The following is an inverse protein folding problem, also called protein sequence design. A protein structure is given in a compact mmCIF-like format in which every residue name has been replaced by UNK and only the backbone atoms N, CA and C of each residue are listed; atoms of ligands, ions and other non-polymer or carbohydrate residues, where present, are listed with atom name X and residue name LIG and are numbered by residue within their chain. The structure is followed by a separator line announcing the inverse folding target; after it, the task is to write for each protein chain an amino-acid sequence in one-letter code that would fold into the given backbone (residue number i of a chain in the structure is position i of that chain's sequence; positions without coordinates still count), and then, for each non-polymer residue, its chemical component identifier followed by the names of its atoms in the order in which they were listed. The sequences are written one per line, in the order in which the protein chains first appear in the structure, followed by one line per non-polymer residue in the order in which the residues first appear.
data_IF_306169623808
#
_entry.id   IF_306169623808
#
_cell.length_a   1.000
_cell.length_b   1.000
_cell.length_c   1.000
_cell.angle_alpha   90.00
_cell.angle_beta   90.00
_cell.angle_gamma   90.00
#
_symmetry.space_group_name_H-M   'P 1'
#
loop_
_entity.id
_entity.type
_entity.pdbx_description
1 polymer ?
#
# COMPACT_ATOMS: atom_id res chain seq x y z
N UNK A 1 0.72 -65.49 25.09
CA UNK A 1 0.67 -64.29 25.64
C UNK A 1 1.08 -63.14 25.52
N UNK A 2 -0.07 -62.17 24.75
CA UNK A 2 0.60 -60.79 24.44
C UNK A 2 0.90 -59.68 25.73
N UNK A 3 1.60 -58.60 25.44
CA UNK A 3 1.45 -57.01 24.98
C UNK A 3 2.72 -56.72 25.35
N UNK A 4 3.08 -55.16 25.21
CA UNK A 4 2.17 -54.14 23.87
C UNK A 4 3.88 -53.40 23.41
N UNK A 5 2.84 -53.05 22.39
CA UNK A 5 3.16 -51.88 21.47
C UNK A 5 4.17 -50.64 22.61
N UNK A 6 5.04 -50.14 21.22
CA UNK A 6 5.51 -48.61 21.72
C UNK A 6 5.82 -48.14 20.10
N UNK A 7 4.15 -47.13 19.41
CA UNK A 7 4.29 -46.53 18.53
C UNK A 7 5.09 -45.44 18.94
N UNK A 8 5.99 -44.91 18.30
CA UNK A 8 6.62 -43.71 18.26
C UNK A 8 6.61 -43.00 16.89
N UNK A 9 5.31 -42.68 16.69
CA UNK A 9 5.01 -41.70 15.45
C UNK A 9 5.80 -39.95 15.73
N UNK A 10 7.37 -40.09 15.23
CA UNK A 10 7.94 -38.80 15.36
C UNK A 10 6.29 -37.91 14.84
N UNK A 11 6.61 -36.28 15.13
CA UNK A 11 5.35 -35.55 14.91
C UNK A 11 6.49 -34.92 13.59
N UNK A 12 5.51 -35.06 12.44
CA UNK A 12 5.68 -34.15 11.72
C UNK A 12 6.07 -33.06 11.88
N UNK A 13 7.64 -32.76 10.96
CA UNK A 13 7.74 -30.91 11.07
C UNK A 13 6.77 -30.29 10.74
N UNK A 14 5.78 -29.53 11.28
CA UNK A 14 5.34 -28.02 11.28
C UNK A 14 5.50 -26.75 10.54
N UNK A 15 5.88 -26.94 9.53
CA UNK A 15 6.25 -26.04 9.21
C UNK A 15 5.96 -24.13 10.06
N UNK A 16 7.02 -24.27 10.79
CA UNK A 16 6.91 -22.44 11.24
C UNK A 16 6.30 -21.61 10.36
N UNK A 17 5.21 -21.69 10.69
CA UNK A 17 4.51 -20.62 10.08
C UNK A 17 5.48 -18.98 10.62
N UNK A 18 6.03 -18.07 9.87
CA UNK A 18 6.89 -17.42 9.81
C UNK A 18 5.52 -16.22 10.58
N UNK A 19 5.73 -15.37 11.15
CA UNK A 19 4.56 -14.29 11.15
C UNK A 19 4.07 -13.68 9.79
N UNK A 20 2.85 -13.72 9.87
CA UNK A 20 2.45 -13.68 8.35
C UNK A 20 3.14 -12.16 8.02
N UNK A 21 3.64 -11.16 6.81
CA UNK A 21 3.48 -10.09 6.83
C UNK A 21 3.02 -9.53 5.57
N UNK A 22 1.72 -8.55 7.04
CA UNK A 22 0.41 -8.28 6.40
C UNK A 22 0.92 -6.64 5.58
N UNK A 23 0.19 -6.92 4.38
CA UNK A 23 0.72 -6.27 3.69
C UNK A 23 -0.12 -4.59 3.99
N UNK A 24 0.67 -3.86 3.51
CA UNK A 24 0.36 -2.26 3.71
C UNK A 24 -0.96 -1.71 3.37
N UNK A 25 -1.23 -2.20 2.09
CA UNK A 25 -2.40 -1.84 1.40
C UNK A 25 -2.54 -2.98 0.45
N UNK A 26 -3.60 -3.77 0.18
CA UNK A 26 -4.17 -4.81 -0.31
C UNK A 26 -5.64 -4.76 -0.49
N UNK A 27 -5.56 -4.92 -2.38
CA UNK A 27 -7.17 -5.22 -2.58
C UNK A 27 -7.74 -6.11 -2.45
N UNK A 28 -8.87 -6.31 -2.25
CA UNK A 28 -9.21 -8.01 -1.71
C UNK A 28 -10.56 -7.60 -2.85
N UNK A 29 -11.28 -9.12 -3.50
CA UNK A 29 -11.49 -9.40 -4.73
C UNK A 29 -11.61 -8.41 -6.15
N UNK A 30 -13.27 -8.43 -6.95
CA UNK A 30 -13.44 -7.70 -8.12
C UNK A 30 -13.81 -6.46 -7.83
N UNK A 31 -14.27 -5.97 -8.53
CA UNK A 31 -15.10 -4.56 -8.55
C UNK A 31 -15.75 -4.38 -7.64
N UNK A 32 -16.36 -5.59 -6.80
CA UNK A 32 -17.41 -5.23 -5.72
C UNK A 32 -16.38 -5.13 -4.04
N UNK A 33 -15.07 -5.82 -4.58
CA UNK A 33 -14.36 -5.96 -3.52
C UNK A 33 -14.18 -4.82 -2.27
N UNK A 34 -13.09 -4.43 -1.97
CA UNK A 34 -12.58 -3.61 -0.62
C UNK A 34 -10.88 -3.39 -0.31
N UNK A 35 -10.93 -2.37 0.36
CA UNK A 35 -9.68 -1.76 0.34
C UNK A 35 -9.11 -2.01 1.72
N UNK A 36 -7.89 -3.29 2.11
CA UNK A 36 -7.56 -3.64 3.22
C UNK A 36 -5.77 -2.67 3.45
N UNK A 37 -6.05 -2.30 5.16
CA UNK A 37 -4.67 -1.27 4.67
C UNK A 37 -4.36 -1.58 6.47
N UNK A 38 -3.01 -1.47 6.40
CA UNK A 38 -2.51 -2.04 7.71
C UNK A 38 -2.36 -0.47 8.51
N UNK A 39 -3.03 -0.85 9.44
CA UNK A 39 -3.34 0.63 10.58
C UNK A 39 -1.98 0.86 11.50
N UNK A 40 -0.79 2.15 11.06
CA UNK A 40 0.43 2.08 11.10
C UNK A 40 -0.15 3.37 12.47
N UNK A 41 -0.98 3.23 13.01
CA UNK A 41 -0.91 3.79 14.15
C UNK A 41 -0.60 3.09 15.49
N UNK A 42 -0.88 1.97 15.12
CA UNK A 42 -0.45 0.55 16.25
C UNK A 42 0.24 0.55 16.55
N UNK A 43 1.13 0.47 15.06
CA UNK A 43 2.78 -0.22 15.28
C UNK A 43 3.71 0.87 16.05
N UNK A 44 4.71 -0.43 16.57
CA UNK A 44 5.26 -1.07 16.62
C UNK A 44 4.64 -2.16 17.54
N UNK A 45 3.43 -1.90 18.62
CA UNK A 45 2.67 -2.85 19.67
C UNK A 45 1.65 -3.62 18.49
N UNK A 46 1.21 -3.34 17.88
CA UNK A 46 0.31 -4.36 17.49
C UNK A 46 -0.15 -4.35 15.63
N UNK A 47 -0.07 -5.21 15.45
CA UNK A 47 -0.17 -5.20 13.79
C UNK A 47 -1.75 -5.97 13.44
N UNK A 48 -2.27 -4.80 12.75
CA UNK A 48 -4.11 -5.19 12.75
C UNK A 48 -4.65 -4.20 11.16
N UNK A 49 -5.10 -5.04 10.22
CA UNK A 49 -5.57 -4.09 9.04
C UNK A 49 -6.99 -3.57 9.58
N UNK A 50 -7.41 -3.21 8.72
CA UNK A 50 -8.82 -1.85 8.45
C UNK A 50 -9.01 -2.46 7.20
N UNK A 51 -10.44 -2.64 6.99
CA UNK A 51 -10.83 -2.95 5.83
C UNK A 51 -12.14 -1.61 5.21
N UNK A 52 -11.52 -1.20 4.49
CA UNK A 52 -12.10 -0.09 3.67
C UNK A 52 -12.98 -0.64 2.89
N UNK A 53 -14.80 -0.01 2.92
CA UNK A 53 -15.65 -0.24 2.16
C UNK A 53 -16.66 0.97 1.67
N UNK A 54 -16.06 2.03 2.36
CA UNK A 54 -16.62 3.60 1.92
C UNK A 54 -15.71 4.09 1.63
N UNK A 55 -15.71 5.40 0.53
CA UNK A 55 -14.96 6.80 0.36
C UNK A 55 -14.50 7.54 2.18
N UNK A 56 -15.13 7.24 2.73
CA UNK A 56 -15.36 8.12 4.33
C UNK A 56 -14.54 6.81 5.19
N UNK A 57 -14.23 5.70 4.84
CA UNK A 57 -12.86 5.20 5.26
C UNK A 57 -11.80 5.30 4.99
N UNK A 58 -12.20 5.37 3.72
CA UNK A 58 -10.62 6.00 3.03
C UNK A 58 -10.03 6.63 3.22
N UNK A 59 -10.63 7.96 3.19
CA UNK A 59 -10.47 9.67 3.62
C UNK A 59 -10.00 9.36 5.08
N UNK A 60 -10.77 8.93 5.96
CA UNK A 60 -10.58 8.70 7.34
C UNK A 60 -8.87 8.26 7.83
N UNK A 61 -8.40 6.64 7.04
CA UNK A 61 -7.54 6.02 7.07
C UNK A 61 -6.51 6.89 6.63
N UNK A 62 -6.83 7.82 5.49
CA UNK A 62 -5.16 9.04 5.29
C UNK A 62 -5.05 10.07 6.28
N UNK A 63 -6.13 10.56 7.04
CA UNK A 63 -6.16 11.73 7.35
C UNK A 63 -5.90 11.03 9.30
N UNK A 64 -6.03 10.56 9.29
CA UNK A 64 -5.89 9.56 10.86
C UNK A 64 -4.70 8.55 10.92
N UNK A 65 -3.29 9.24 9.22
CA UNK A 65 -2.20 8.76 9.25
C UNK A 65 -2.12 7.07 9.64
N UNK A 66 -2.96 5.75 9.58
CA UNK A 66 -3.25 4.61 9.38
C UNK A 66 -2.89 4.27 8.24
N UNK A 67 -2.68 5.08 7.07
CA UNK A 67 -1.97 5.06 5.75
C UNK A 67 -1.35 5.91 5.39
N UNK A 68 0.09 5.71 5.55
CA UNK A 68 1.26 7.47 5.03
C UNK A 68 2.07 7.00 4.48
N UNK A 69 3.12 8.07 3.90
CA UNK A 69 3.70 7.75 3.24
C UNK A 69 3.28 8.27 1.78
N UNK A 70 4.05 9.59 1.03
CA UNK A 70 3.34 9.54 -0.17
C UNK A 70 3.11 8.67 -1.77
N UNK A 71 3.71 7.67 -1.13
CA UNK A 71 3.01 6.55 -2.53
C UNK A 71 2.19 5.74 -2.01
N UNK A 72 2.16 5.43 -0.72
CA UNK A 72 1.25 4.36 -0.02
C UNK A 72 -0.36 5.86 -0.24
N UNK A 73 -0.68 6.93 0.00
CA UNK A 73 -1.18 7.67 0.16
C UNK A 73 -2.26 7.40 -1.56
N UNK A 74 -0.98 7.58 -2.53
CA UNK A 74 -1.32 7.85 -3.60
C UNK A 74 -2.01 6.48 -4.03
N UNK A 75 -1.48 5.08 -4.00
CA UNK A 75 -2.22 3.93 -3.88
C UNK A 75 -3.43 3.78 -3.48
N UNK A 76 -3.80 4.26 -2.05
CA UNK A 76 -4.71 4.22 -1.39
C UNK A 76 -5.97 5.07 -1.95
N UNK A 77 -5.75 6.35 -2.20
CA UNK A 77 -6.43 6.98 -2.99
C UNK A 77 -6.86 6.55 -4.55
N UNK A 78 -5.99 6.11 -5.39
CA UNK A 78 -6.71 5.27 -6.30
C UNK A 78 -7.88 4.08 -5.81
N UNK A 79 -7.42 3.40 -5.11
CA UNK A 79 -8.46 2.60 -4.40
C UNK A 79 -9.48 2.91 -3.83
N UNK A 80 -9.22 4.13 -3.40
CA UNK A 80 -10.52 4.64 -2.69
C UNK A 80 -11.90 5.26 -3.58
N UNK A 81 -11.18 5.70 -5.02
CA UNK A 81 -12.06 5.61 -6.22
C UNK A 81 -12.87 4.71 -6.16
N UNK A 82 -12.46 3.42 -6.39
CA UNK A 82 -12.75 2.36 -6.75
C UNK A 82 -14.01 1.74 -6.06
N UNK A 83 -13.06 2.18 -4.28
CA UNK A 83 -14.69 1.78 -3.54
C UNK A 83 -15.46 2.95 -3.19
N UNK A 84 -15.64 3.90 -3.51
CA UNK A 84 -16.66 5.16 -3.69
C UNK A 84 -17.56 4.83 -4.87
N UNK A 85 -17.53 4.34 -6.15
CA UNK A 85 -18.12 3.82 -7.16
C UNK A 85 -18.74 2.59 -7.44
N UNK A 86 -18.40 1.52 -6.41
CA UNK A 86 -18.82 0.23 -6.68
C UNK A 86 -20.16 0.31 -6.71
N UNK A 87 -21.34 0.69 -5.54
CA UNK A 87 -22.44 1.11 -5.87
C UNK A 87 -22.76 1.65 -7.27
N UNK A 88 -22.22 2.61 -8.19
CA UNK A 88 -22.23 3.20 -8.57
C UNK A 88 -23.27 2.64 -10.13
N UNK A 89 -22.72 1.57 -10.29
CA UNK A 89 -22.66 0.86 -11.71
C UNK A 89 -23.90 0.60 -12.54
N UNK A 90 -24.72 0.90 -11.77
CA UNK A 90 -26.33 0.90 -11.99
C UNK A 90 -26.85 2.22 -12.75
N UNK A 91 -25.80 3.39 -11.83
CA UNK A 91 -26.45 4.61 -12.56
C UNK A 91 -26.57 5.16 -13.72
N UNK A 92 -27.35 6.04 -14.25
CA UNK A 92 -27.11 6.84 -15.66
C UNK A 92 -25.41 7.33 -15.55
N UNK A 93 -25.11 7.91 -16.90
CA UNK A 93 -23.53 7.70 -17.02
C UNK A 93 -23.76 9.03 -16.19
N UNK A 94 -24.07 10.28 -16.27
CA UNK A 94 -23.97 11.73 -16.09
C UNK A 94 -23.94 11.84 -14.49
N UNK A 95 -25.11 10.39 -13.57
CA UNK A 95 -25.20 10.15 -12.19
C UNK A 95 -23.75 9.58 -11.98
N UNK A 96 -23.33 8.90 -12.69
CA UNK A 96 -22.50 8.48 -12.67
C UNK A 96 -20.93 8.97 -12.44
N UNK A 97 -20.70 9.65 -13.42
CA UNK A 97 -19.71 11.18 -13.86
C UNK A 97 -19.53 11.98 -12.35
N UNK A 98 -21.27 12.70 -11.76
CA UNK A 98 -21.26 12.94 -10.70
C UNK A 98 -20.48 12.49 -9.41
N UNK A 99 -20.95 10.98 -9.19
CA UNK A 99 -20.43 10.86 -7.77
C UNK A 99 -18.96 10.23 -8.18
N UNK A 100 -18.34 10.46 -9.54
CA UNK A 100 -16.62 10.16 -9.21
C UNK A 100 -16.22 11.17 -9.14
N UNK A 101 -16.80 12.44 -9.32
CA UNK A 101 -16.29 13.79 -9.41
C UNK A 101 -16.36 13.91 -7.79
N UNK A 102 -17.36 13.50 -6.85
CA UNK A 102 -17.80 14.02 -5.80
C UNK A 102 -16.74 12.58 -4.58
N UNK A 103 -16.43 11.67 -5.26
CA UNK A 103 -15.69 11.07 -4.52
C UNK A 103 -13.85 10.98 -4.56
N UNK A 104 -13.73 11.85 -5.71
CA UNK A 104 -12.08 12.53 -6.26
C UNK A 104 -12.24 13.77 -4.98
N UNK A 105 -13.43 14.56 -4.88
CA UNK A 105 -12.76 15.70 -4.29
C UNK A 105 -12.74 15.54 -2.87
N UNK A 106 -13.85 14.83 -2.19
CA UNK A 106 -13.61 14.05 -0.92
C UNK A 106 -12.33 13.47 -0.52
N UNK A 107 -11.40 12.98 -1.68
CA UNK A 107 -10.48 11.97 -1.56
C UNK A 107 -9.21 13.30 -1.56
N UNK A 108 -9.23 13.75 -1.87
CA UNK A 108 -8.52 15.43 -2.30
C UNK A 108 -8.23 16.27 -1.43
N UNK A 109 -9.53 16.09 -0.83
CA UNK A 109 -9.90 17.39 1.02
C UNK A 109 -8.86 16.38 1.99
N UNK A 110 -8.88 15.15 1.91
CA UNK A 110 -7.98 13.97 2.85
C UNK A 110 -6.95 14.61 3.11
N UNK A 111 -5.99 15.21 2.26
CA UNK A 111 -4.41 15.58 2.44
C UNK A 111 -3.67 16.66 1.36
N UNK A 112 -4.28 18.36 1.21
CA UNK A 112 -4.06 19.12 0.52
C UNK A 112 -3.03 19.37 -0.36
N UNK A 113 -1.78 18.54 0.65
CA UNK A 113 -0.80 18.71 0.32
C UNK A 113 0.29 17.61 -0.02
N UNK A 114 -0.49 16.31 0.09
CA UNK A 114 0.05 14.99 -0.25
C UNK A 114 -0.09 15.14 -2.19
N UNK A 115 1.11 15.61 -2.53
CA UNK A 115 1.44 14.87 -4.54
C UNK A 115 0.89 14.36 -4.81
N UNK A 116 1.56 12.72 -4.28
CA UNK A 116 0.76 11.71 -5.12
C UNK A 116 -0.47 11.48 -4.45
N UNK A 117 -1.17 11.96 -4.11
CA UNK A 117 -2.43 11.62 -3.53
C UNK A 117 -3.35 12.21 -4.82
N UNK A 118 -2.56 13.51 -5.20
CA UNK A 118 -3.48 14.26 -6.48
C UNK A 118 -3.13 13.39 -8.05
N UNK A 119 -1.61 13.25 -7.60
CA UNK A 119 -0.71 12.63 -9.27
C UNK A 119 -1.96 11.01 -9.62
N UNK A 120 -2.35 10.50 -8.55
CA UNK A 120 -3.05 9.22 -8.26
C UNK A 120 -4.30 9.31 -8.92
N UNK A 121 -5.33 10.23 -8.50
CA UNK A 121 -6.41 10.83 -8.55
C UNK A 121 -6.78 11.06 -9.90
N UNK A 122 -5.71 12.00 -10.49
CA UNK A 122 -5.61 12.36 -11.95
C UNK A 122 -5.57 11.78 -12.82
N UNK A 123 -5.01 10.32 -12.78
CA UNK A 123 -4.79 9.31 -13.48
C UNK A 123 -5.83 8.37 -13.35
N UNK A 124 -6.77 8.66 -12.15
CA UNK A 124 -8.18 7.88 -12.42
C UNK A 124 -9.25 8.59 -13.42
N UNK A 125 -9.04 10.17 -12.79
CA UNK A 125 -9.87 10.97 -13.74
C UNK A 125 -9.93 10.59 -15.43
N UNK A 126 -8.36 10.72 -15.57
CA UNK A 126 -7.90 10.44 -17.21
C UNK A 126 -8.56 9.07 -17.69
N UNK A 127 -8.49 8.29 -17.19
CA UNK A 127 -9.37 6.60 -17.38
C UNK A 127 -10.66 7.16 -17.52
N UNK A 128 -11.98 7.43 -16.46
CA UNK A 128 -13.22 7.39 -17.24
C UNK A 128 -13.22 8.87 -17.89
N UNK A 129 -12.69 9.99 -18.67
CA UNK A 129 -12.56 10.67 -19.87
C UNK A 129 -12.34 10.07 -20.81
N UNK A 130 -11.28 8.95 -20.91
CA UNK A 130 -11.08 8.28 -22.20
C UNK A 130 -12.05 6.76 -22.51
N UNK A 131 -13.01 6.98 -21.35
CA UNK A 131 -13.91 5.96 -21.29
C UNK A 131 -15.43 6.99 -21.16
N UNK A 132 -15.78 7.79 -21.81
CA UNK A 132 -16.76 8.47 -21.98
C UNK A 132 -17.82 8.27 -22.40
N UNK A 133 -18.00 7.26 -23.41
CA UNK A 133 -19.37 6.62 -24.19
C UNK A 133 -18.97 5.00 -23.24
N UNK A 134 -18.19 4.45 -22.00
CA UNK A 134 -18.71 3.47 -21.57
C UNK A 134 -19.50 3.61 -20.54
N UNK A 135 -19.94 2.04 -20.68
CA UNK A 135 -20.81 2.01 -19.13
C UNK A 135 -19.92 2.42 -18.33
N UNK A 136 -21.36 2.40 -16.86
CA UNK A 136 -20.41 2.94 -15.29
C UNK A 136 -19.68 1.66 -15.04
N UNK A 137 -20.08 0.29 -15.36
CA UNK A 137 -19.93 -1.04 -15.02
C UNK A 137 -18.23 -1.06 -15.69
N UNK A 138 -17.80 -0.88 -16.74
CA UNK A 138 -16.42 -1.02 -17.63
C UNK A 138 -15.82 -0.03 -16.89
N UNK A 139 -16.31 1.35 -16.92
CA UNK A 139 -15.39 2.36 -15.90
C UNK A 139 -15.12 2.05 -14.70
N UNK A 140 -16.03 1.59 -13.70
CA UNK A 140 -14.94 0.66 -12.58
C UNK A 140 -14.23 -0.40 -12.57
N UNK A 141 -14.34 -1.14 -13.65
CA UNK A 141 -13.16 -2.11 -14.06
C UNK A 141 -11.94 -1.30 -14.63
N UNK A 142 -12.56 -0.58 -15.34
CA UNK A 142 -10.85 0.18 -15.51
C UNK A 142 -10.21 1.18 -14.76
N UNK A 143 -11.32 1.65 -14.14
CA UNK A 143 -10.63 2.63 -12.78
C UNK A 143 -10.07 1.31 -11.76
N UNK A 144 -10.05 0.23 -11.37
CA UNK A 144 -9.97 -0.48 -10.81
C UNK A 144 -8.55 -1.55 -11.60
N UNK A 145 -8.73 -1.23 -12.48
CA UNK A 145 -7.40 -2.01 -13.35
C UNK A 145 -6.56 -0.80 -13.24
N UNK A 146 -6.49 0.40 -13.16
CA UNK A 146 -5.22 1.36 -12.99
C UNK A 146 -5.40 1.93 -11.92
N UNK A 147 -5.91 1.55 -10.64
CA UNK A 147 -5.43 1.42 -9.26
C UNK A 147 -4.14 0.80 -9.38
N UNK A 148 -4.57 -1.42 -9.59
CA UNK A 148 -3.58 -1.99 -9.59
C UNK A 148 -2.53 -1.65 -10.50
N UNK A 149 -2.43 -0.82 -11.65
CA UNK A 149 -1.39 -0.71 -12.31
C UNK A 149 -0.35 0.27 -11.29
N UNK A 150 -0.78 1.55 -10.36
CA UNK A 150 -0.69 2.29 -9.88
C UNK A 150 0.17 1.35 -8.99
N UNK A 151 -0.24 0.84 -8.35
CA UNK A 151 0.23 0.13 -7.04
C UNK A 151 1.35 -0.80 -7.46
N UNK A 152 1.74 -1.59 -8.96
CA UNK A 152 2.37 -2.43 -9.19
C UNK A 152 3.80 -1.26 -9.86
N UNK A 153 3.33 -0.50 -10.40
CA UNK A 153 4.41 1.10 -11.11
C UNK A 153 5.26 1.37 -9.86
N UNK A 154 4.58 1.74 -8.99
CA UNK A 154 5.45 2.08 -7.16
C UNK A 154 6.24 0.77 -6.78
N UNK A 155 5.51 -0.41 -6.38
CA UNK A 155 6.48 -1.95 -6.48
C UNK A 155 7.57 -2.09 -7.44
N UNK A 156 7.33 -1.57 -8.61
CA UNK A 156 8.55 -1.37 -9.61
C UNK A 156 9.37 -0.34 -9.33
N UNK A 157 9.21 0.91 -8.86
CA UNK A 157 10.07 1.86 -9.10
C UNK A 157 10.75 1.85 -7.67
N UNK A 158 10.17 1.31 -6.59
CA UNK A 158 10.85 0.83 -5.28
C UNK A 158 11.60 0.14 -5.22
N UNK A 159 12.24 -1.20 -6.25
CA UNK A 159 12.65 -2.17 -6.85
C UNK A 159 13.96 -1.50 -7.44
N UNK A 160 13.68 -0.73 -8.68
CA UNK A 160 14.44 0.07 -9.27
C UNK A 160 15.74 0.85 -8.27
N UNK A 161 14.80 2.12 -7.70
CA UNK A 161 15.27 2.41 -6.61
C UNK A 161 16.08 1.81 -5.90
N UNK A 162 15.97 0.99 -5.14
CA UNK A 162 16.99 -0.21 -3.98
C UNK A 162 17.59 -0.50 -5.35
N UNK A 163 17.47 -1.31 -5.90
CA UNK A 163 18.83 -1.65 -6.73
C UNK A 163 19.61 -0.53 -7.37
N UNK A 164 19.36 0.54 -8.31
CA UNK A 164 20.28 1.90 -8.46
C UNK A 164 21.19 2.54 -7.45
N UNK A 165 20.20 2.81 -6.61
CA UNK A 165 21.01 3.31 -5.15
C UNK A 165 22.04 2.60 -4.34
N UNK A 166 21.58 1.18 -4.47
CA UNK A 166 23.12 0.21 -3.87
C UNK A 166 24.16 0.44 -4.24
N UNK A 167 24.43 0.38 -5.59
CA UNK A 167 25.87 0.69 -6.37
C UNK A 167 25.88 1.89 -5.68
N UNK A 168 25.72 3.01 -5.47
CA UNK A 168 26.30 3.83 -4.21
C UNK A 168 26.73 3.66 -3.12
N UNK A 169 26.34 2.95 -2.38
CA UNK A 169 27.07 2.47 -1.17
C UNK A 169 27.88 1.54 -1.37
N UNK A 170 28.82 1.42 -0.04
CA UNK A 170 30.43 0.70 -0.29
C UNK A 170 30.08 -0.18 1.44
N UNK A 171 31.11 -0.95 1.25
CA UNK A 171 31.12 -1.75 2.59
C UNK A 171 31.77 -1.21 3.62
N UNK A 172 31.31 -0.74 4.74
CA UNK A 172 31.79 0.07 5.48
C UNK A 172 31.28 1.35 5.87
N UNK A 173 30.20 2.05 4.79
CA UNK A 173 29.49 3.66 5.04
C UNK A 173 28.78 2.75 6.28
N UNK A 174 28.64 4.25 6.73
CA UNK A 174 26.86 4.39 7.94
C UNK A 174 26.08 5.61 7.05
N UNK A 175 24.86 4.57 7.12
CA UNK A 175 23.89 5.53 6.17
C UNK A 175 22.81 6.17 7.29
N UNK A 176 22.72 7.41 7.41
CA UNK A 176 21.67 8.59 8.17
C UNK A 176 20.54 8.70 7.25
N UNK A 177 19.18 8.43 7.44
CA UNK A 177 18.48 8.65 7.30
C UNK A 177 17.13 9.27 7.72
N UNK A 178 16.19 10.20 7.41
CA UNK A 178 15.25 10.66 8.42
C UNK A 178 13.91 10.26 7.62
N UNK A 179 12.98 10.35 8.75
CA UNK A 179 11.16 9.79 8.72
C UNK A 179 11.66 8.20 8.52
N UNK A 180 10.61 7.83 7.92
CA UNK A 180 10.49 6.45 7.16
C UNK A 180 9.99 6.28 5.99
N UNK A 181 10.68 5.71 5.19
CA UNK A 181 10.82 5.51 3.46
C UNK A 181 11.35 4.49 3.31
N UNK A 182 10.77 3.78 4.02
CA UNK A 182 10.62 1.92 4.01
C UNK A 182 9.09 1.62 3.42
N UNK A 183 9.09 -0.04 3.59
CA UNK A 183 8.19 -0.95 2.89
C UNK A 183 6.73 -0.04 3.56
N UNK A 184 6.88 0.54 4.55
CA UNK A 184 5.48 0.94 5.50
C UNK A 184 4.76 2.38 4.11
N UNK A 185 6.00 2.76 4.05
CA UNK A 185 5.16 4.44 2.81
C UNK A 185 5.16 3.93 1.50
N UNK A 186 5.19 2.97 0.91
CA UNK A 186 4.96 2.45 -0.61
C UNK A 186 3.93 1.21 -0.29
N UNK A 187 4.06 1.14 -1.56
CA UNK A 187 3.56 -0.97 -2.00
C UNK A 187 4.46 -1.02 -2.35
N UNK A 188 5.79 -1.14 -2.36
CA UNK A 188 6.78 -1.85 -2.44
C UNK A 188 7.96 -1.87 -0.85
N UNK A 189 8.98 -2.19 -1.36
CA UNK A 189 9.80 -2.31 0.11
C UNK A 189 10.57 -0.73 0.28
N UNK A 190 10.00 0.31 -0.29
CA UNK A 190 10.23 1.70 0.48
C UNK A 190 11.10 2.58 -0.83
N UNK A 191 11.55 3.69 -0.78
CA UNK A 191 12.48 4.35 -1.45
C UNK A 191 14.09 4.58 -0.71
N UNK A 192 14.71 5.48 -0.16
CA UNK A 192 15.58 5.37 0.88
C UNK A 192 16.08 4.12 1.55
N UNK A 193 15.01 3.33 2.22
CA UNK A 193 15.00 2.26 3.23
C UNK A 193 15.29 0.74 1.83
N UNK A 194 14.90 0.61 0.90
CA UNK A 194 14.77 -0.09 -0.26
C UNK A 194 16.03 0.14 -0.76
N UNK A 195 17.10 1.43 -0.71
CA UNK A 195 18.33 1.23 -1.06
C UNK A 195 19.09 0.59 -0.16
N UNK A 196 18.94 0.74 1.26
CA UNK A 196 19.84 0.02 2.41
C UNK A 196 19.55 -1.57 2.47
N UNK A 197 18.39 -1.61 2.09
CA UNK A 197 17.68 -3.39 2.14
C UNK A 197 18.54 -3.82 0.85
N UNK A 198 18.47 -3.29 -0.43
CA UNK A 198 19.29 -3.66 -1.39
C UNK A 198 21.06 -4.08 -0.81
N UNK A 199 21.59 -2.94 -0.61
CA UNK A 199 22.65 -3.23 -0.20
C UNK A 199 22.99 -4.42 0.85
N UNK A 200 22.20 -4.06 1.55
CA UNK A 200 22.36 -5.79 2.73
C UNK A 200 22.07 -7.28 1.84
N UNK A 201 21.04 -7.12 1.46
CA UNK A 201 20.31 -8.31 0.71
C UNK A 201 21.37 -8.68 -0.13
N UNK A 202 21.90 -8.11 -1.33
CA UNK A 202 22.76 -8.39 -2.24
C UNK A 202 24.16 -9.01 -2.14
N UNK A 203 24.54 -9.09 -0.18
CA UNK A 203 25.86 -10.07 -0.06
C UNK A 203 27.29 -9.07 0.26
N UNK A 204 27.59 -9.24 1.22
CA UNK A 204 29.19 -8.91 1.46
C UNK A 204 28.99 -7.43 2.18
N UNK A 205 28.18 -6.88 2.60
CA UNK A 205 28.23 -5.11 3.09
C UNK A 205 27.88 -5.29 4.27
N UNK A 206 28.99 -5.23 5.81
CA UNK A 206 28.63 -4.86 7.18
C UNK A 206 28.64 -3.60 6.91
N UNK A 207 27.31 -3.04 6.70
CA UNK A 207 26.78 -1.80 6.95
C UNK A 207 26.77 -1.86 8.30
N UNK A 208 27.25 -0.79 8.76
CA UNK A 208 27.34 0.00 10.17
C UNK A 208 26.63 1.27 10.45
N UNK A 209 25.49 0.57 11.29
CA UNK A 209 24.12 1.68 11.89
C UNK A 209 23.38 2.35 11.40
N UNK A 210 22.31 2.16 11.70
CA UNK A 210 20.85 2.65 10.95
C UNK A 210 20.46 3.95 12.10
N UNK A 211 20.46 5.01 11.66
CA UNK A 211 19.43 5.80 12.99
C UNK A 211 18.48 6.25 11.66
N UNK A 212 17.48 6.18 12.32
CA UNK A 212 15.77 6.40 11.59
C UNK A 212 15.86 7.53 12.88
N UNK A 213 15.26 8.91 12.42
CA UNK A 213 14.42 9.81 13.01
C UNK A 213 13.27 9.93 13.21
N UNK A 214 12.36 9.29 13.60
CA UNK A 214 10.75 9.44 13.02
C UNK A 214 10.32 10.50 14.10
N UNK A 215 9.91 11.47 12.92
CA UNK A 215 8.57 12.16 14.10
C UNK A 215 7.73 11.73 15.00
N UNK A 216 8.22 11.53 16.39
CA UNK A 216 7.36 11.47 17.19
C UNK A 216 5.58 11.97 17.10
N UNK A 217 4.76 11.47 17.58
CA UNK A 217 3.49 12.52 17.85
C UNK A 217 3.43 13.53 18.87
N UNK A 218 4.64 14.23 18.96
CA UNK A 218 4.88 15.11 20.22
C UNK A 218 5.71 16.48 20.20
N UNK A 219 6.47 16.44 18.61
CA UNK A 219 7.14 17.56 18.06
C UNK A 219 6.41 18.65 17.40
N UNK A 220 5.13 18.73 17.49
CA UNK A 220 4.42 20.00 16.59
C UNK A 220 3.67 20.82 18.05
#
# INVERSE_FOLDING_TARGET
MPIPNDDKSEPSSSARTHAGNVPVIEWIGDETGSLRLLDQTLLPCETTSIECRSVDQVVEAIRALRVRGAPAIGVAAAYGVVVGLREATNLERSQFDTQLNSVIQQLAASRPTAVNLFWALDRQQRVAEQLAAASPADVLKALLAKARVIETEDRAMCAEIGRHGAELLKDGDSVLTHCNAGALATAGDGTALAVIYAAIGGAAHGLGAFATRSASHGDL
#
